data_IF_377998129102
#
_entry.id   IF_377998129102
#
_cell.length_a   1.000
_cell.length_b   1.000
_cell.length_c   1.000
_cell.angle_alpha   90.00
_cell.angle_beta   90.00
_cell.angle_gamma   90.00
#
_symmetry.space_group_name_H-M   'P 1'
#
loop_
_entity.id
_entity.type
_entity.pdbx_description
1 polymer ?
#
# COMPACT_ATOMS: atom_id res chain seq x y z
N UNK A 1 -47.35 -68.41 -20.51
CA UNK A 1 -48.16 -68.27 -19.58
C UNK A 1 -48.75 -66.79 -19.88
N UNK A 2 -49.99 -66.39 -20.93
CA UNK A 2 -50.83 -65.27 -20.32
C UNK A 2 -49.97 -64.01 -20.42
N UNK A 3 -50.39 -62.66 -21.46
CA UNK A 3 -51.49 -62.37 -21.89
C UNK A 3 -51.21 -61.12 -22.59
N UNK A 4 -51.41 -61.42 -23.96
CA UNK A 4 -51.68 -59.50 -25.01
C UNK A 4 -52.60 -58.65 -23.85
N UNK A 5 -53.28 -57.57 -24.71
CA UNK A 5 -53.21 -56.83 -25.60
C UNK A 5 -52.80 -55.36 -25.76
N UNK A 6 -52.81 -55.12 -27.22
CA UNK A 6 -53.66 -53.97 -28.19
C UNK A 6 -53.70 -52.39 -27.55
N UNK A 7 -53.53 -51.71 -28.29
CA UNK A 7 -53.43 -51.16 -29.95
C UNK A 7 -52.91 -49.14 -30.11
N UNK A 8 -52.52 -48.92 -31.43
CA UNK A 8 -52.88 -47.73 -32.01
C UNK A 8 -51.88 -46.57 -31.53
N UNK A 9 -51.68 -45.34 -32.13
CA UNK A 9 -51.78 -44.83 -33.54
C UNK A 9 -51.03 -43.34 -33.23
N UNK A 10 -50.50 -43.22 -34.49
CA UNK A 10 -49.94 -42.51 -34.98
C UNK A 10 -49.70 -40.55 -34.50
N UNK A 11 -49.23 -40.25 -35.36
CA UNK A 11 -48.90 -38.26 -35.41
C UNK A 11 -47.42 -38.19 -34.85
N UNK A 12 -46.45 -37.90 -35.56
CA UNK A 12 -46.03 -37.09 -36.87
C UNK A 12 -45.11 -35.94 -36.81
N UNK A 13 -43.96 -36.18 -38.05
CA UNK A 13 -42.98 -35.29 -38.77
C UNK A 13 -42.75 -34.41 -37.86
N UNK A 14 -41.69 -33.98 -37.65
CA UNK A 14 -41.18 -32.68 -38.14
C UNK A 14 -39.02 -32.74 -37.79
N UNK A 15 -38.42 -32.61 -38.81
CA UNK A 15 -37.16 -32.40 -39.22
C UNK A 15 -36.66 -31.06 -38.47
N UNK A 16 -35.79 -30.95 -37.41
CA UNK A 16 -34.99 -29.97 -37.69
C UNK A 16 -33.48 -30.19 -37.22
N UNK A 17 -32.74 -30.24 -38.28
CA UNK A 17 -31.13 -29.77 -37.84
C UNK A 17 -31.14 -27.88 -37.05
N UNK A 18 -30.01 -27.70 -37.32
CA UNK A 18 -28.53 -28.34 -36.99
C UNK A 18 -28.48 -27.72 -35.47
N UNK A 19 -26.55 -28.22 -35.14
CA UNK A 19 -25.62 -26.50 -34.28
C UNK A 19 -26.43 -25.89 -33.27
N UNK A 20 -25.85 -26.43 -32.02
CA UNK A 20 -25.39 -26.00 -31.10
C UNK A 20 -23.67 -25.76 -30.72
N UNK A 21 -23.01 -25.05 -31.77
CA UNK A 21 -21.98 -24.52 -30.78
C UNK A 21 -22.03 -23.61 -30.51
N UNK A 22 -20.92 -24.25 -28.99
CA UNK A 22 -20.28 -22.95 -27.81
C UNK A 22 -20.25 -24.00 -26.73
N UNK A 23 -19.08 -24.93 -26.29
CA UNK A 23 -18.33 -25.07 -25.32
C UNK A 23 -17.60 -24.30 -25.32
N UNK A 24 -17.02 -23.67 -26.03
CA UNK A 24 -15.52 -22.83 -25.90
C UNK A 24 -15.50 -21.65 -24.58
N UNK A 25 -14.11 -21.48 -24.26
CA UNK A 25 -13.99 -19.80 -23.48
C UNK A 25 -15.06 -20.05 -21.93
N UNK A 26 -14.58 -20.64 -21.22
CA UNK A 26 -14.45 -19.73 -19.45
C UNK A 26 -13.43 -20.19 -18.80
N UNK A 27 -12.38 -19.89 -19.18
CA UNK A 27 -10.73 -19.37 -18.81
C UNK A 27 -10.13 -18.64 -19.30
N UNK A 28 -10.99 -17.48 -19.46
CA UNK A 28 -11.08 -16.14 -19.50
C UNK A 28 -11.07 -15.58 -18.10
N UNK A 29 -10.69 -14.96 -17.62
CA UNK A 29 -10.74 -13.93 -16.43
C UNK A 29 -11.09 -13.95 -15.01
N UNK A 30 -10.27 -14.96 -14.58
CA UNK A 30 -9.83 -14.68 -12.59
C UNK A 30 -8.94 -15.45 -12.88
N UNK A 31 -7.50 -14.13 -12.84
CA UNK A 31 -6.23 -14.75 -12.41
C UNK A 31 -6.46 -14.24 -10.83
N UNK A 32 -6.73 -15.01 -9.83
CA UNK A 32 -6.68 -14.34 -8.70
C UNK A 32 -5.09 -14.27 -8.57
N UNK A 33 -4.30 -13.36 -8.89
CA UNK A 33 -2.63 -13.30 -8.53
C UNK A 33 -2.79 -13.01 -7.36
N UNK A 34 -2.47 -14.15 -6.63
CA UNK A 34 -2.22 -14.11 -4.85
C UNK A 34 -0.78 -13.02 -4.98
N UNK A 35 -0.65 -12.40 -3.91
CA UNK A 35 0.03 -11.52 -4.15
C UNK A 35 1.85 -12.52 -4.19
N UNK A 36 2.22 -12.35 -4.77
CA UNK A 36 3.70 -13.33 -5.09
C UNK A 36 4.73 -12.99 -4.07
N UNK A 37 5.14 -14.01 -3.26
CA UNK A 37 6.52 -13.33 -2.30
C UNK A 37 7.75 -12.68 -2.81
N UNK A 38 8.29 -11.79 -2.48
CA UNK A 38 9.34 -11.41 -2.94
C UNK A 38 8.60 -9.71 -4.14
N UNK A 39 7.60 -9.57 -4.57
CA UNK A 39 7.25 -8.48 -5.02
C UNK A 39 6.42 -7.58 -4.40
N UNK A 40 6.84 -6.28 -5.02
CA UNK A 40 6.32 -4.88 -4.03
C UNK A 40 4.93 -4.72 -4.59
N UNK A 41 4.23 -4.40 -3.49
CA UNK A 41 2.95 -3.85 -4.09
C UNK A 41 2.77 -2.89 -2.92
N UNK A 42 1.59 -1.91 -3.48
CA UNK A 42 0.96 -0.64 -2.66
C UNK A 42 0.03 -1.27 -1.84
N UNK A 43 0.07 -0.97 -0.44
CA UNK A 43 -0.48 -0.80 0.09
C UNK A 43 -1.85 0.06 1.25
N UNK A 44 -2.70 0.78 1.63
CA UNK A 44 -2.78 1.81 2.35
C UNK A 44 -2.11 2.05 2.98
N UNK A 45 -2.26 3.59 3.00
CA UNK A 45 -1.29 4.36 3.77
C UNK A 45 -2.34 4.64 4.94
N UNK A 46 -3.22 4.27 5.47
CA UNK A 46 -3.74 3.90 6.74
C UNK A 46 -3.57 2.62 7.45
N UNK A 47 -2.84 1.67 6.78
CA UNK A 47 -2.50 0.11 7.19
C UNK A 47 -2.25 0.38 8.35
N UNK A 48 -2.08 -0.16 9.59
CA UNK A 48 -1.78 0.21 10.98
C UNK A 48 0.02 -0.42 10.78
N UNK A 49 0.05 -0.91 10.09
CA UNK A 49 2.05 -1.78 9.83
C UNK A 49 2.49 -0.32 9.25
N UNK A 50 2.07 0.24 8.30
CA UNK A 50 2.49 1.23 7.55
C UNK A 50 2.66 2.88 8.87
N UNK A 51 1.72 3.00 9.02
CA UNK A 51 1.56 3.53 10.47
C UNK A 51 2.90 3.52 11.44
N UNK A 52 2.90 2.41 11.92
CA UNK A 52 4.09 2.39 12.55
C UNK A 52 5.72 1.85 12.22
N UNK A 53 5.45 1.63 10.87
CA UNK A 53 6.93 2.19 10.28
C UNK A 53 7.09 3.61 9.69
N UNK A 54 6.15 3.96 9.68
CA UNK A 54 6.00 5.71 9.57
C UNK A 54 6.79 6.51 10.29
N UNK A 55 6.10 5.91 11.86
CA UNK A 55 6.36 6.39 13.36
C UNK A 55 8.02 6.19 13.98
N UNK A 56 8.32 4.47 12.98
CA UNK A 56 9.91 4.09 13.83
C UNK A 56 10.60 4.96 12.80
N UNK A 57 10.46 5.30 11.02
CA UNK A 57 11.58 6.10 10.25
C UNK A 57 11.48 7.73 10.98
N UNK A 58 10.17 8.06 11.22
CA UNK A 58 10.75 9.50 11.80
C UNK A 58 11.45 9.69 13.09
N UNK A 59 11.13 8.83 14.05
CA UNK A 59 11.93 8.26 14.98
C UNK A 59 13.74 8.21 14.60
N UNK A 60 13.81 7.24 14.00
CA UNK A 60 14.99 7.12 13.17
C UNK A 60 16.04 8.50 12.63
N UNK A 61 14.84 9.11 11.65
CA UNK A 61 15.41 10.43 11.27
C UNK A 61 16.12 11.48 12.37
N UNK A 62 14.93 11.48 12.95
CA UNK A 62 15.22 12.75 14.18
C UNK A 62 16.51 12.44 14.77
N UNK A 63 16.72 10.92 15.23
CA UNK A 63 17.84 10.81 16.04
C UNK A 63 19.24 10.75 15.20
N UNK A 64 19.11 10.07 14.03
CA UNK A 64 20.50 10.76 13.01
C UNK A 64 20.21 12.27 12.66
N UNK A 65 19.60 12.83 12.41
CA UNK A 65 19.40 14.65 12.46
C UNK A 65 19.92 15.26 13.85
N UNK A 66 20.82 16.82 13.41
CA UNK A 66 21.20 17.23 14.22
C UNK A 66 20.84 18.63 14.14
N UNK A 67 19.24 18.23 13.84
CA UNK A 67 18.35 19.65 14.24
C UNK A 67 17.95 19.58 15.38
N UNK A 68 17.75 20.72 15.99
CA UNK A 68 17.24 21.20 17.22
C UNK A 68 15.82 20.99 17.80
N UNK A 69 14.66 21.12 16.74
CA UNK A 69 13.46 20.44 16.47
C UNK A 69 13.17 18.97 15.85
N UNK A 70 11.86 18.55 16.36
CA UNK A 70 11.50 17.16 16.09
C UNK A 70 11.06 17.38 14.82
N UNK A 71 11.25 16.33 13.86
CA UNK A 71 10.69 16.64 12.50
C UNK A 71 9.23 15.28 12.54
N UNK A 72 7.96 15.49 12.04
CA UNK A 72 7.14 14.55 11.97
C UNK A 72 7.00 14.30 10.27
N UNK A 73 6.08 13.14 9.85
CA UNK A 73 5.76 12.88 8.81
C UNK A 73 4.34 13.96 8.45
N UNK A 74 4.44 14.98 7.49
CA UNK A 74 3.87 16.01 6.86
C UNK A 74 2.75 15.49 6.17
N UNK A 75 3.18 13.90 5.29
CA UNK A 75 2.22 13.44 4.52
C UNK A 75 2.96 11.72 3.38
N UNK A 76 2.18 11.07 3.42
CA UNK A 76 2.57 9.98 2.93
C UNK A 76 2.20 10.00 1.39
N UNK A 77 3.14 9.77 0.53
CA UNK A 77 3.08 9.88 -0.86
C UNK A 77 2.79 8.67 -0.95
N UNK A 78 3.70 7.65 -0.83
CA UNK A 78 3.49 6.16 -1.51
C UNK A 78 4.12 5.48 -0.31
N UNK A 79 3.15 4.19 -0.27
CA UNK A 79 3.40 3.47 0.32
C UNK A 79 3.32 1.52 0.26
N UNK A 80 4.31 1.12 0.00
CA UNK A 80 4.21 -0.35 -0.62
C UNK A 80 4.71 -1.30 0.28
N UNK A 81 4.14 -2.50 0.24
CA UNK A 81 4.98 -3.83 1.02
C UNK A 81 5.87 -4.59 0.05
N UNK A 82 6.62 -5.46 0.44
CA UNK A 82 7.22 -6.52 -0.26
C UNK A 82 7.08 -7.45 1.18
N UNK A 83 6.37 -8.86 1.13
CA UNK A 83 6.91 -9.99 1.85
C UNK A 83 7.89 -10.50 1.37
N UNK A 84 8.85 -10.72 2.58
CA UNK A 84 10.41 -11.21 2.74
C UNK A 84 10.48 -12.58 3.72
N UNK A 85 11.61 -12.67 4.33
CA UNK A 85 11.97 -13.20 6.01
C UNK A 85 11.41 -12.28 6.46
N UNK A 86 9.86 -11.78 6.58
CA UNK A 86 9.18 -10.10 7.55
C UNK A 86 8.66 -9.45 6.71
N UNK A 87 8.34 -8.39 6.95
CA UNK A 87 7.73 -7.06 5.96
C UNK A 87 8.93 -6.26 5.37
N UNK A 88 8.82 -5.50 4.54
CA UNK A 88 9.72 -4.80 4.18
C UNK A 88 8.36 -3.84 3.52
N UNK A 89 8.77 -2.38 4.45
CA UNK A 89 7.65 -1.30 3.92
C UNK A 89 8.66 -0.53 2.92
N UNK A 90 8.49 -0.39 1.82
CA UNK A 90 8.75 1.50 1.28
C UNK A 90 7.93 2.22 1.27
N UNK A 91 8.24 3.33 1.76
CA UNK A 91 7.70 4.69 2.11
C UNK A 91 8.23 5.79 1.34
N UNK A 92 7.38 6.49 0.28
CA UNK A 92 7.87 7.77 0.22
C UNK A 92 6.81 8.73 0.96
N UNK A 93 7.31 9.69 1.76
CA UNK A 93 7.20 10.34 2.62
C UNK A 93 7.60 12.10 2.50
N UNK A 94 6.74 12.85 2.73
CA UNK A 94 7.39 14.38 2.86
C UNK A 94 7.19 14.37 4.72
N UNK A 95 8.73 14.93 5.19
CA UNK A 95 8.81 15.32 6.42
C UNK A 95 8.50 16.55 6.69
N UNK A 96 8.15 17.21 7.88
CA UNK A 96 8.34 18.73 7.99
C UNK A 96 8.90 18.60 9.33
N UNK A 97 9.19 19.80 9.59
CA UNK A 97 9.78 20.20 11.30
C UNK A 97 8.72 21.06 12.12
N UNK A 98 9.19 20.37 13.29
CA UNK A 98 7.98 20.94 14.37
C UNK A 98 8.60 21.94 14.93
N UNK A 99 7.65 22.55 15.83
CA UNK A 99 8.18 23.81 17.14
C UNK A 99 8.49 23.17 18.21
N UNK A 100 8.22 21.23 18.42
CA UNK A 100 8.96 20.86 19.68
C UNK A 100 10.55 21.00 19.65
N UNK A 101 11.17 21.11 20.64
CA UNK A 101 12.57 21.38 20.29
C UNK A 101 12.83 19.93 21.18
N UNK A 102 14.02 18.93 20.93
CA UNK A 102 14.78 17.67 21.36
C UNK A 102 15.11 18.13 22.89
N UNK A 103 15.39 18.71 23.29
CA UNK A 103 16.03 19.43 24.67
C UNK A 103 14.80 19.38 25.61
N UNK A 104 13.66 19.31 25.34
CA UNK A 104 12.49 18.95 26.58
C UNK A 104 12.00 17.59 26.31
N UNK A 105 11.74 17.00 26.76
CA UNK A 105 10.60 15.57 27.45
C UNK A 105 9.93 15.55 25.87
N UNK A 106 10.08 14.78 25.53
CA UNK A 106 9.50 14.64 24.09
C UNK A 106 7.87 14.38 24.30
N UNK A 107 6.79 15.77 23.80
CA UNK A 107 5.98 14.80 23.89
C UNK A 107 5.53 13.99 22.48
N UNK A 108 4.56 13.62 22.61
CA UNK A 108 4.22 12.09 21.63
C UNK A 108 4.46 12.77 20.35
N UNK A 109 5.06 12.29 19.21
CA UNK A 109 5.26 13.18 17.91
C UNK A 109 3.90 13.32 16.73
N UNK A 110 3.16 13.17 17.99
CA UNK A 110 1.37 13.44 17.22
C UNK A 110 0.98 14.28 17.70
N UNK A 111 1.41 15.00 18.97
CA UNK A 111 1.07 16.39 19.62
C UNK A 111 1.76 17.61 19.27
N UNK A 112 2.84 17.10 18.49
CA UNK A 112 4.12 18.73 17.91
C UNK A 112 3.44 18.85 16.84
N UNK A 113 2.96 20.60 16.67
CA UNK A 113 2.21 21.09 15.53
C UNK A 113 3.65 21.45 15.06
N UNK A 114 3.58 21.74 13.66
CA UNK A 114 3.86 22.06 12.25
C UNK A 114 4.76 23.49 12.65
N UNK A 115 5.68 23.51 12.38
CA UNK A 115 6.61 24.98 12.03
C UNK A 115 5.40 25.61 11.20
N UNK A 116 4.95 27.05 11.46
CA UNK A 116 3.81 27.98 10.20
C UNK A 116 4.86 28.46 9.14
N UNK A 117 4.29 28.92 7.95
CA UNK A 117 5.51 28.79 6.96
C UNK A 117 6.21 30.24 7.23
N UNK A 118 7.27 30.12 7.37
CA UNK A 118 8.67 31.23 7.25
C UNK A 118 9.91 30.66 6.66
N UNK A 119 11.06 31.14 7.73
CA UNK A 119 12.36 31.25 7.50
C UNK A 119 12.45 29.81 8.26
N UNK A 120 11.51 29.44 9.22
CA UNK A 120 11.78 28.06 10.60
C UNK A 120 11.43 26.74 9.67
N UNK A 121 10.45 26.84 8.56
CA UNK A 121 9.79 25.92 7.75
C UNK A 121 10.49 25.57 7.39
N UNK A 122 11.10 23.59 7.58
CA UNK A 122 11.65 22.99 6.60
C UNK A 122 11.12 21.56 6.68
N UNK A 123 11.32 21.23 5.16
CA UNK A 123 10.35 20.22 4.75
C UNK A 123 11.56 19.15 3.80
N UNK A 124 11.32 17.77 4.14
CA UNK A 124 12.36 16.90 3.23
C UNK A 124 11.36 15.96 2.69
N UNK A 125 11.70 15.52 1.59
CA UNK A 125 11.21 14.52 0.70
C UNK A 125 12.14 13.22 1.18
N UNK A 126 11.73 12.23 1.52
CA UNK A 126 12.57 10.79 2.10
C UNK A 126 11.86 9.59 1.72
N UNK A 127 12.67 8.98 1.18
CA UNK A 127 12.61 7.14 1.00
C UNK A 127 12.92 6.58 2.03
N UNK A 128 12.46 5.77 3.14
CA UNK A 128 12.63 5.21 3.75
C UNK A 128 12.34 3.41 3.12
N UNK A 129 12.97 2.24 3.68
CA UNK A 129 12.89 1.04 3.67
C UNK A 129 13.08 0.55 5.32
N UNK A 130 12.16 0.05 5.36
CA UNK A 130 11.43 -0.51 7.22
C UNK A 130 11.39 -2.07 6.95
N UNK A 131 12.15 -3.11 7.42
CA UNK A 131 12.03 -4.25 7.95
C UNK A 131 11.69 -4.62 9.26
N UNK A 132 10.29 -4.98 9.08
CA UNK A 132 9.80 -5.88 10.15
C UNK A 132 9.60 -6.85 10.41
N UNK A 133 9.58 -7.27 11.58
CA UNK A 133 8.91 -9.02 11.88
C UNK A 133 7.78 -8.60 13.46
N UNK A 134 6.66 -8.42 12.79
CA UNK A 134 5.57 -8.33 13.45
C UNK A 134 5.41 -9.59 14.86
N UNK A 135 5.34 -10.74 14.52
CA UNK A 135 5.77 -11.65 15.49
C UNK A 135 6.79 -11.85 16.03
N UNK A 136 8.07 -10.80 16.21
CA UNK A 136 8.63 -10.67 17.01
C UNK A 136 8.86 -9.50 17.60
N UNK A 137 7.94 -8.75 17.52
CA UNK A 137 7.61 -7.21 18.15
C UNK A 137 8.98 -6.36 17.81
N UNK A 138 8.87 -6.66 16.27
CA UNK A 138 10.83 -6.05 15.54
C UNK A 138 10.48 -5.56 14.32
N UNK A 139 11.18 -4.00 14.92
CA UNK A 139 11.30 -3.43 13.50
C UNK A 139 12.46 -2.36 13.32
N UNK A 140 12.92 -2.27 11.94
CA UNK A 140 14.37 -1.71 11.99
C UNK A 140 13.86 -0.82 10.29
N UNK A 141 14.59 0.50 10.86
CA UNK A 141 14.97 1.21 9.24
C UNK A 141 15.84 0.79 8.65
N UNK A 142 16.76 0.03 7.80
CA UNK A 142 17.46 -0.46 6.64
C UNK A 142 17.88 0.31 5.82
N UNK A 143 17.65 1.79 5.64
CA UNK A 143 18.19 2.76 4.87
C UNK A 143 17.27 3.30 4.50
N UNK A 144 17.50 5.20 4.65
CA UNK A 144 17.07 6.18 4.38
C UNK A 144 17.63 6.86 3.41
N UNK A 145 16.57 7.56 2.56
CA UNK A 145 17.49 9.10 2.45
C UNK A 145 16.50 10.15 1.72
N UNK A 146 16.57 11.32 2.16
CA UNK A 146 15.84 12.47 2.38
C UNK A 146 16.65 13.51 1.91
N UNK A 147 16.17 14.29 0.63
CA UNK A 147 16.15 15.07 -0.31
C UNK A 147 14.98 16.66 -0.19
N UNK A 148 15.59 18.11 0.50
CA UNK A 148 14.61 18.87 0.18
C UNK A 148 13.70 18.79 -1.12
N UNK A 149 12.40 19.43 -0.65
CA UNK A 149 11.62 19.31 -1.71
C UNK A 149 11.85 20.31 -2.92
N UNK A 150 11.45 19.75 -4.37
CA UNK A 150 11.54 20.45 -5.52
C UNK A 150 11.06 21.58 -5.49
N UNK A 151 11.68 22.99 -6.09
CA UNK A 151 11.12 24.02 -6.49
C UNK A 151 9.53 23.98 -6.67
N UNK A 152 8.23 24.85 -6.39
CA UNK A 152 7.53 24.67 -7.54
C UNK A 152 8.24 25.10 -8.84
N UNK A 153 7.71 23.61 -10.19
CA UNK A 153 8.07 23.85 -11.24
C UNK A 153 6.74 25.51 -11.63
N UNK A 154 7.13 26.24 -12.24
CA UNK A 154 6.61 27.05 -12.80
C UNK A 154 5.90 26.57 -13.72
N UNK A 155 4.75 26.32 -13.96
CA UNK A 155 3.40 25.66 -15.11
C UNK A 155 2.25 25.18 -14.14
N UNK A 156 1.39 26.32 -14.26
CA UNK A 156 0.10 25.30 -14.35
C UNK A 156 -0.59 27.02 -13.96
N UNK A 157 -0.40 28.39 -14.40
CA UNK A 157 -2.03 29.07 -14.25
C UNK A 157 -2.72 29.02 -15.99
N UNK A 158 -3.94 28.38 -15.34
CA UNK A 158 -4.70 28.46 -16.41
C UNK A 158 -6.11 29.31 -15.92
#
# INVERSE_FOLDING_TARGET
MFNTPVTKSAGGWNLVCPLTLQIIIQCIGMCLCSPVPGSSHNISKNDPGVQNAVLVSTYTFNNESNDIFFFRVYAIKVAQIQIVKGIKYVLEVTISRTICRKSMSPPSLDKCPFQPEGALQQMFNCHFEVWAIPWKHWSKVTSFVCHPPSPPSASSTN
#
